data_IF_801463011351
#
_entry.id   IF_801463011351
#
_cell.length_a   1.000
_cell.length_b   1.000
_cell.length_c   1.000
_cell.angle_alpha   90.00
_cell.angle_beta   90.00
_cell.angle_gamma   90.00
#
_symmetry.space_group_name_H-M   'P 1'
#
loop_
_entity.id
_entity.type
_entity.pdbx_description
1 polymer ?
#
# COMPACT_ATOMS: atom_id res chain seq x y z
N UNK A 1 23.40 -11.45 22.88
CA UNK A 1 21.74 -11.12 22.26
C UNK A 1 21.73 -11.06 20.99
N UNK A 2 22.78 -10.25 20.51
CA UNK A 2 22.56 -8.53 19.66
C UNK A 2 23.11 -10.15 17.94
N UNK A 3 24.14 -10.65 18.03
CA UNK A 3 24.16 -11.70 16.89
C UNK A 3 23.02 -12.28 16.71
N UNK A 4 21.89 -12.92 17.30
CA UNK A 4 20.91 -13.81 16.71
C UNK A 4 19.72 -12.68 16.56
N UNK A 5 19.41 -11.43 16.94
CA UNK A 5 18.87 -10.49 16.35
C UNK A 5 19.02 -9.94 15.15
N UNK A 6 20.06 -9.92 14.69
CA UNK A 6 20.96 -9.60 13.51
C UNK A 6 20.35 -10.76 12.45
N UNK A 7 20.76 -12.17 13.09
CA UNK A 7 19.94 -13.19 12.06
C UNK A 7 18.81 -12.92 11.98
N UNK A 8 17.81 -12.92 12.88
CA UNK A 8 16.11 -13.16 12.70
C UNK A 8 15.88 -12.19 11.76
N UNK A 9 16.92 -10.72 11.90
CA UNK A 9 16.42 -9.32 10.86
C UNK A 9 16.82 -10.09 9.23
N UNK A 10 17.84 -10.45 9.21
CA UNK A 10 18.28 -11.61 7.81
C UNK A 10 17.33 -12.13 7.79
N UNK A 11 16.50 -13.01 8.02
CA UNK A 11 15.86 -14.00 8.22
C UNK A 11 14.48 -13.43 7.30
N UNK A 12 14.14 -11.64 7.98
CA UNK A 12 12.92 -11.37 7.70
C UNK A 12 12.95 -11.34 6.12
N UNK A 13 11.72 -11.12 5.18
CA UNK A 13 11.15 -10.65 4.04
C UNK A 13 11.89 -9.48 3.46
N UNK A 14 12.12 -8.95 2.60
CA UNK A 14 12.46 -7.80 2.03
C UNK A 14 11.30 -6.86 2.34
N UNK A 15 11.51 -5.75 1.86
CA UNK A 15 10.39 -4.66 1.62
C UNK A 15 9.13 -4.95 0.92
N UNK A 16 7.96 -5.25 1.20
CA UNK A 16 6.51 -5.79 0.74
C UNK A 16 6.01 -4.37 -0.10
N UNK A 17 5.22 -4.90 -0.78
CA UNK A 17 4.10 -4.16 -1.37
C UNK A 17 2.68 -4.75 -0.60
N UNK A 18 1.85 -3.90 -0.34
CA UNK A 18 0.40 -4.82 -0.20
C UNK A 18 -0.57 -3.66 -1.07
N UNK A 19 -1.17 -4.74 -1.74
CA UNK A 19 -1.99 -4.16 -2.68
C UNK A 19 -3.69 -4.54 -2.38
N UNK A 20 -4.51 -3.70 -2.56
CA UNK A 20 -6.00 -3.87 -2.96
C UNK A 20 -6.51 -4.90 -4.06
N UNK A 21 -7.59 -5.66 -3.41
CA UNK A 21 -7.98 -7.05 -4.21
C UNK A 21 -9.43 -6.95 -4.26
N UNK A 22 -9.88 -7.19 -4.94
CA UNK A 22 -11.68 -7.64 -4.54
C UNK A 22 -11.78 -9.14 -5.33
N UNK A 23 -12.87 -10.17 -4.35
CA UNK A 23 -12.91 -11.39 -4.68
C UNK A 23 -13.77 -11.60 -6.11
N UNK A 24 -14.50 -10.54 -6.26
CA UNK A 24 -15.29 -10.84 -7.59
C UNK A 24 -15.63 -9.23 -8.26
N UNK A 25 -15.39 -9.24 -9.79
CA UNK A 25 -16.07 -8.33 -10.54
C UNK A 25 -17.03 -8.59 -11.13
N UNK A 26 -18.15 -7.54 -11.28
CA UNK A 26 -19.70 -7.86 -11.98
C UNK A 26 -18.81 -7.00 -13.44
N UNK A 27 -18.39 -7.75 -14.49
CA UNK A 27 -18.31 -6.99 -15.94
C UNK A 27 -19.64 -7.19 -16.55
N UNK A 28 -20.47 -7.19 -16.13
CA UNK A 28 -22.07 -6.54 -16.72
C UNK A 28 -22.43 -5.28 -16.46
N UNK A 29 -22.02 -4.75 -15.39
CA UNK A 29 -21.96 -3.72 -14.69
C UNK A 29 -21.31 -2.94 -14.29
N UNK A 30 -19.56 -3.36 -14.80
CA UNK A 30 -18.21 -2.79 -14.89
C UNK A 30 -18.02 -2.50 -13.16
N UNK A 31 -18.61 -2.99 -12.07
CA UNK A 31 -18.74 -2.92 -10.71
C UNK A 31 -18.11 -3.91 -9.95
N UNK A 32 -17.27 -4.01 -8.71
CA UNK A 32 -16.94 -4.51 -8.02
C UNK A 32 -18.15 -5.25 -6.64
N UNK A 33 -18.48 -6.23 -6.86
CA UNK A 33 -19.61 -6.74 -5.81
C UNK A 33 -19.22 -7.89 -4.93
N UNK A 34 -17.78 -7.80 -4.96
CA UNK A 34 -17.12 -9.12 -3.95
C UNK A 34 -16.93 -8.24 -2.77
N UNK A 35 -15.81 -8.77 -1.80
CA UNK A 35 -15.16 -8.19 -0.77
C UNK A 35 -14.18 -7.48 -1.23
N UNK A 36 -13.96 -6.24 -0.55
CA UNK A 36 -12.57 -5.35 -1.24
C UNK A 36 -11.48 -6.23 0.54
N UNK A 37 -10.12 -6.24 0.12
CA UNK A 37 -9.39 -6.74 1.00
C UNK A 37 -7.97 -6.58 0.74
N UNK A 38 -6.97 -6.85 1.99
CA UNK A 38 -5.56 -6.41 1.52
C UNK A 38 -4.91 -7.32 1.55
N UNK A 39 -3.87 -7.63 0.45
CA UNK A 39 -2.97 -8.48 0.11
C UNK A 39 -1.51 -8.19 -0.16
N UNK A 40 -0.53 -8.64 0.10
CA UNK A 40 0.84 -8.88 -0.39
C UNK A 40 0.67 -9.02 -1.54
N UNK A 41 0.97 -8.12 -2.08
CA UNK A 41 1.26 -8.14 -4.05
C UNK A 41 3.19 -8.55 -4.21
N UNK A 42 4.04 -8.40 -3.98
CA UNK A 42 5.04 -9.07 -3.86
C UNK A 42 6.28 -7.99 -3.19
N UNK A 43 7.52 -8.42 -3.47
CA UNK A 43 8.71 -7.12 -2.93
C UNK A 43 8.84 -6.34 -3.79
N UNK A 44 8.98 -4.91 -3.02
CA UNK A 44 9.13 -3.29 -3.49
C UNK A 44 9.67 -3.74 -4.47
N UNK A 45 11.23 -4.78 -4.92
CA UNK A 45 12.04 -4.59 -6.34
C UNK A 45 11.57 -5.66 -7.19
N UNK A 46 10.84 -6.33 -6.89
CA UNK A 46 10.08 -6.88 -8.24
C UNK A 46 8.99 -6.18 -8.54
N UNK A 47 8.34 -5.77 -7.24
CA UNK A 47 6.98 -4.56 -8.17
C UNK A 47 7.77 -3.66 -9.09
N UNK A 48 8.50 -2.59 -8.97
CA UNK A 48 9.42 -1.76 -9.28
C UNK A 48 9.76 -2.29 -11.18
N UNK A 49 9.87 -3.46 -11.32
CA UNK A 49 10.05 -3.67 -12.70
C UNK A 49 9.39 -4.36 -13.62
N UNK A 50 7.87 -4.54 -12.63
CA UNK A 50 6.57 -4.54 -13.60
C UNK A 50 5.89 -3.32 -13.70
N UNK A 51 5.18 -3.36 -14.83
CA UNK A 51 4.29 -1.94 -15.27
C UNK A 51 3.13 -2.48 -14.20
N UNK A 52 3.07 -1.52 -13.25
CA UNK A 52 1.93 -1.91 -12.07
C UNK A 52 0.99 -0.86 -12.31
N UNK A 53 0.92 0.13 -12.92
CA UNK A 53 0.09 1.33 -13.42
C UNK A 53 -1.01 1.21 -13.97
N UNK A 54 -0.24 0.46 -15.85
CA UNK A 54 -1.24 0.22 -16.71
C UNK A 54 -2.22 -0.71 -16.87
N UNK A 55 -1.73 -2.25 -16.27
CA UNK A 55 -2.06 -3.28 -16.63
C UNK A 55 -2.02 -4.34 -14.92
N UNK A 56 -2.44 -3.18 -13.88
CA UNK A 56 -2.64 -4.14 -12.60
C UNK A 56 -4.08 -3.23 -11.70
N UNK A 57 -4.92 -3.79 -11.99
CA UNK A 57 -6.47 -3.62 -11.30
C UNK A 57 -6.92 -4.61 -10.59
N UNK A 58 -8.22 -4.04 -9.46
CA UNK A 58 -8.02 -5.20 -8.54
C UNK A 58 -8.80 -6.57 -9.25
N UNK A 59 -8.50 -6.67 -10.04
CA UNK A 59 -8.96 -8.67 -10.64
C UNK A 59 -8.10 -8.89 -10.64
N UNK A 60 -7.00 -8.57 -10.61
CA UNK A 60 -5.39 -9.50 -10.96
C UNK A 60 -5.65 -10.63 -9.78
N UNK A 61 -5.99 -11.74 -10.61
CA UNK A 61 -6.39 -13.24 -9.90
C UNK A 61 -5.17 -13.13 -8.58
N UNK A 62 -3.91 -12.53 -9.26
CA UNK A 62 -2.53 -13.08 -8.58
C UNK A 62 -2.15 -12.40 -7.60
N UNK A 63 -1.07 -12.46 -6.45
CA UNK A 63 0.10 -11.57 -6.22
C UNK A 63 1.14 -11.48 -7.57
N UNK A 64 1.94 -11.06 -7.40
CA UNK A 64 3.24 -10.85 -8.69
C UNK A 64 4.10 -11.64 -7.94
N UNK A 65 4.59 -11.98 -6.66
CA UNK A 65 5.35 -12.97 -6.35
C UNK A 65 4.30 -12.89 -4.76
N UNK A 66 4.88 -14.61 -4.81
CA UNK A 66 4.17 -14.93 -3.49
C UNK A 66 5.50 -14.58 -2.43
N UNK A 67 4.44 -13.71 -0.97
CA UNK A 67 5.41 -13.33 0.30
C UNK A 67 4.70 -13.83 1.66
N UNK A 68 6.09 -14.92 1.70
CA UNK A 68 5.53 -15.39 3.32
C UNK A 68 5.91 -14.80 4.39
N UNK A 69 5.04 -15.41 5.35
CA UNK A 69 5.55 -14.65 6.84
C UNK A 69 6.59 -14.51 6.98
N UNK A 70 7.17 -13.88 7.51
CA UNK A 70 8.94 -13.90 8.18
C UNK A 70 9.28 -15.51 9.26
N UNK A 71 10.26 -16.01 8.33
CA UNK A 71 10.58 -17.36 8.99
C UNK A 71 11.15 -17.36 10.34
N UNK A 72 11.17 -16.38 11.01
CA UNK A 72 11.89 -15.44 12.29
C UNK A 72 10.08 -16.24 13.19
N UNK A 73 9.11 -15.84 13.15
CA UNK A 73 7.56 -16.53 13.44
C UNK A 73 7.99 -18.12 14.00
N UNK A 74 9.12 -18.80 13.32
CA UNK A 74 8.68 -20.08 13.48
C UNK A 74 9.69 -20.90 14.43
N UNK A 75 10.81 -19.99 14.53
CA UNK A 75 12.04 -20.52 14.73
C UNK A 75 12.02 -21.19 16.28
N UNK A 76 11.66 -20.06 16.97
CA UNK A 76 11.15 -20.25 18.62
C UNK A 76 10.73 -19.16 19.23
N UNK A 77 10.52 -19.22 20.94
CA UNK A 77 9.39 -18.28 21.40
C UNK A 77 10.30 -16.38 21.52
N UNK A 78 11.96 -16.86 21.60
CA UNK A 78 12.46 -15.45 21.59
C UNK A 78 12.40 -14.78 20.14
N UNK A 79 12.61 -15.80 19.16
CA UNK A 79 12.36 -15.14 17.67
C UNK A 79 11.51 -14.80 17.38
N UNK A 80 9.76 -15.53 17.96
CA UNK A 80 8.95 -15.10 17.65
C UNK A 80 8.57 -13.59 17.85
N UNK A 81 8.96 -13.44 19.76
CA UNK A 81 8.46 -12.28 20.40
C UNK A 81 9.08 -10.91 19.91
N UNK A 82 10.78 -11.49 19.38
CA UNK A 82 11.66 -10.31 18.71
C UNK A 82 10.48 -9.70 17.53
N UNK A 83 10.22 -10.50 16.69
CA UNK A 83 9.94 -10.52 15.76
C UNK A 83 8.61 -9.76 15.56
N UNK A 84 7.56 -10.20 16.35
CA UNK A 84 6.00 -10.29 16.97
C UNK A 84 6.60 -8.21 17.36
N UNK A 85 7.26 -7.51 17.76
CA UNK A 85 7.53 -6.39 18.06
C UNK A 85 8.02 -5.69 17.13
N UNK A 86 8.16 -6.33 16.07
CA UNK A 86 8.40 -5.04 14.62
C UNK A 86 7.22 -5.48 13.62
N UNK A 87 6.68 -6.85 13.73
CA UNK A 87 5.61 -6.86 12.84
C UNK A 87 4.23 -7.06 13.86
N UNK A 88 3.37 -6.62 13.10
CA UNK A 88 2.03 -6.26 13.55
C UNK A 88 1.37 -7.52 12.57
N UNK A 89 -0.15 -8.24 13.54
CA UNK A 89 -0.99 -9.05 12.32
C UNK A 89 -2.17 -7.88 11.99
N UNK A 90 -2.33 -8.39 11.08
CA UNK A 90 -3.58 -7.32 9.95
C UNK A 90 -4.67 -8.75 10.24
N UNK A 91 -5.28 -8.16 11.03
CA UNK A 91 -6.26 -9.28 10.87
C UNK A 91 -7.89 -8.75 10.18
N UNK A 92 -8.29 -9.77 8.79
CA UNK A 92 -9.34 -9.17 8.35
C UNK A 92 -11.23 -9.92 9.06
N UNK A 93 -11.29 -9.05 9.54
CA UNK A 93 -12.92 -9.36 10.16
C UNK A 93 -13.62 -10.19 9.94
N UNK A 94 -13.85 -10.70 8.45
CA UNK A 94 -14.97 -12.20 8.22
C UNK A 94 -13.77 -13.38 7.92
N UNK A 95 -12.26 -13.20 7.49
CA UNK A 95 -11.70 -14.00 7.18
C UNK A 95 -10.37 -14.15 7.19
N UNK A 96 -9.55 -15.36 7.97
CA UNK A 96 -8.14 -15.16 8.14
C UNK A 96 -7.49 -15.49 6.81
N UNK A 97 -8.28 -16.15 5.70
CA UNK A 97 -7.74 -15.81 4.50
C UNK A 97 -6.83 -14.91 4.07
N UNK A 98 -7.62 -13.52 4.43
CA UNK A 98 -7.15 -12.18 4.06
C UNK A 98 -6.42 -11.53 4.68
N UNK A 99 -5.79 -12.39 6.10
CA UNK A 99 -4.74 -11.78 7.24
C UNK A 99 -3.46 -11.83 6.89
N UNK A 100 -2.72 -10.93 7.05
CA UNK A 100 -1.25 -10.97 6.90
C UNK A 100 -0.19 -10.20 7.77
N UNK A 101 1.01 -10.62 8.24
CA UNK A 101 1.83 -9.69 8.94
C UNK A 101 2.62 -8.85 8.19
N UNK A 102 2.30 -7.52 8.53
CA UNK A 102 2.60 -6.19 8.37
C UNK A 102 3.85 -5.48 9.06
N UNK A 103 4.86 -5.24 8.63
CA UNK A 103 6.16 -4.47 9.10
C UNK A 103 5.78 -3.05 8.49
N UNK A 104 5.06 -2.01 9.41
CA UNK A 104 4.84 -0.68 9.61
C UNK A 104 6.12 -0.14 9.14
N UNK A 105 7.31 -0.44 9.55
CA UNK A 105 8.43 0.12 9.13
C UNK A 105 9.13 -0.11 7.41
N UNK A 106 8.67 -0.89 6.86
CA UNK A 106 9.19 -1.78 5.77
C UNK A 106 8.04 -1.74 4.44
N UNK A 107 6.93 -2.10 5.12
CA UNK A 107 5.75 -2.85 3.95
C UNK A 107 5.24 -1.38 3.40
N UNK A 108 4.80 -1.67 2.35
CA UNK A 108 4.21 -0.32 1.97
C UNK A 108 3.18 -0.58 1.17
N UNK A 109 1.82 0.77 1.26
CA UNK A 109 0.51 0.34 0.28
C UNK A 109 0.75 1.03 -0.71
N UNK A 110 0.47 0.04 -1.82
CA UNK A 110 0.26 0.60 -3.27
C UNK A 110 -1.19 1.12 -3.59
N UNK A 111 -1.00 2.68 -3.51
CA UNK A 111 -2.63 3.58 -3.17
C UNK A 111 -2.76 3.90 -4.71
N UNK A 112 -3.28 2.57 -5.54
CA UNK A 112 -3.96 2.64 -6.97
C UNK A 112 -5.22 3.54 -6.93
N UNK A 113 -5.42 3.43 -8.48
CA UNK A 113 -6.93 4.13 -8.91
C UNK A 113 -7.57 3.37 -8.35
N UNK A 114 -7.97 2.36 -8.57
CA UNK A 114 -9.51 1.55 -7.82
C UNK A 114 -9.54 1.99 -6.78
N UNK A 115 -8.71 2.02 -5.62
CA UNK A 115 -8.54 2.13 -4.12
C UNK A 115 -9.10 3.45 -3.95
N UNK A 116 -8.56 4.50 -5.45
CA UNK A 116 -8.36 5.95 -4.89
C UNK A 116 -9.99 6.87 -5.86
N UNK A 117 -10.64 5.36 -6.74
CA UNK A 117 -11.40 5.82 -7.89
C UNK A 117 -12.89 5.14 -7.09
N UNK A 118 -12.89 4.80 -6.21
CA UNK A 118 -14.31 4.01 -5.65
C UNK A 118 -14.42 4.02 -4.04
N UNK A 119 -15.60 4.78 -3.97
CA UNK A 119 -15.98 5.24 -2.18
C UNK A 119 -15.92 3.78 -1.47
N UNK A 120 -16.48 2.64 -1.83
CA UNK A 120 -16.64 1.48 -1.35
C UNK A 120 -15.70 0.71 -0.90
N UNK A 121 -14.62 0.47 -1.73
CA UNK A 121 -13.06 0.19 -1.61
C UNK A 121 -12.77 0.73 -0.47
N UNK A 122 -12.44 1.52 -0.06
CA UNK A 122 -12.22 2.13 1.33
C UNK A 122 -13.03 1.82 2.40
N UNK A 123 -14.30 1.85 2.37
CA UNK A 123 -15.61 1.68 3.12
C UNK A 123 -15.13 0.33 3.11
N UNK A 124 -15.26 -0.72 2.58
CA UNK A 124 -15.28 -1.84 2.96
C UNK A 124 -13.71 -2.39 3.89
N UNK A 125 -12.58 -1.55 3.27
CA UNK A 125 -11.45 -2.23 4.01
C UNK A 125 -11.22 -1.45 5.55
N UNK A 126 -12.31 -0.09 5.49
CA UNK A 126 -12.41 0.27 6.88
C UNK A 126 -13.30 -0.87 7.77
N UNK A 127 -14.71 -1.55 7.26
CA UNK A 127 -15.50 -2.39 7.84
C UNK A 127 -14.35 -3.58 8.51
N UNK A 128 -13.34 -3.75 6.86
CA UNK A 128 -12.81 -5.52 7.16
C UNK A 128 -11.67 -5.40 8.43
N UNK A 129 -11.04 -3.96 8.45
CA UNK A 129 -9.66 -4.07 9.18
C UNK A 129 -9.72 -2.88 10.19
N UNK A 130 -10.37 -1.99 10.06
CA UNK A 130 -11.36 -1.04 11.36
C UNK A 130 -9.77 -0.25 11.44
N UNK A 131 -8.95 0.14 12.66
CA UNK A 131 -8.27 0.85 12.75
C UNK A 131 -6.99 0.41 12.88
N UNK A 132 -6.72 -1.15 12.79
CA UNK A 132 -5.31 -1.78 12.01
C UNK A 132 -4.88 -1.28 10.57
N UNK A 133 -5.90 -0.86 9.79
CA UNK A 133 -5.57 0.23 8.78
C UNK A 133 -4.29 1.58 9.47
N UNK A 134 -4.53 2.05 10.61
CA UNK A 134 -3.67 3.30 10.84
C UNK A 134 -2.63 2.30 11.26
N UNK A 135 -1.83 1.68 10.73
CA UNK A 135 -0.68 0.84 10.96
C UNK A 135 -0.29 0.90 9.97
N UNK A 136 -0.50 1.16 8.76
CA UNK A 136 0.31 1.42 7.58
C UNK A 136 0.96 2.79 7.63
N UNK A 137 2.25 3.37 7.69
CA UNK A 137 2.68 4.58 7.43
C UNK A 137 3.60 4.64 6.24
N UNK A 138 3.73 3.83 4.96
CA UNK A 138 4.41 4.71 4.36
C UNK A 138 2.95 3.87 2.79
N UNK A 139 2.94 4.67 1.90
CA UNK A 139 2.40 4.55 0.41
C UNK A 139 2.73 4.77 -0.44
N UNK A 140 2.36 3.81 -1.66
CA UNK A 140 3.18 3.91 -2.96
C UNK A 140 2.14 4.65 -3.60
N UNK A 141 2.77 5.87 -4.57
CA UNK A 141 1.51 6.59 -5.27
C UNK A 141 2.22 6.48 -6.56
N UNK A 142 1.87 6.20 -7.82
CA UNK A 142 2.21 6.44 -9.27
C UNK A 142 1.61 7.97 -9.52
N UNK A 143 2.43 8.82 -10.17
CA UNK A 143 2.40 10.23 -10.60
C UNK A 143 1.34 10.34 -11.17
N UNK A 144 0.90 9.59 -12.66
CA UNK A 144 -0.11 9.85 -13.28
C UNK A 144 -1.28 9.60 -13.08
N UNK A 145 -1.65 8.96 -11.89
CA UNK A 145 -2.75 8.22 -11.03
C UNK A 145 -3.25 9.70 -10.39
N UNK A 146 -2.23 10.28 -9.67
CA UNK A 146 -2.37 12.01 -8.73
C UNK A 146 -2.18 12.94 -9.87
N UNK A 147 -2.06 12.94 -10.86
CA UNK A 147 -1.80 14.10 -11.86
C UNK A 147 -3.41 13.88 -12.27
N UNK A 148 -3.65 12.85 -13.18
CA UNK A 148 -4.73 13.24 -14.06
C UNK A 148 -6.02 11.99 -13.74
N UNK A 149 -6.02 10.94 -12.91
CA UNK A 149 -6.72 10.02 -12.63
C UNK A 149 -7.96 10.09 -11.41
N UNK A 150 -7.52 10.78 -10.26
CA UNK A 150 -7.69 11.18 -9.16
C UNK A 150 -8.10 12.22 -8.64
N UNK A 151 -9.36 13.16 -8.16
CA UNK A 151 -9.85 14.89 -7.93
C UNK A 151 -8.66 14.99 -6.46
N UNK A 152 -7.93 15.79 -6.45
CA UNK A 152 -7.31 16.26 -5.53
C UNK A 152 -8.07 16.21 -3.61
N UNK A 153 -8.90 16.77 -3.88
CA UNK A 153 -9.84 16.40 -2.57
C UNK A 153 -10.37 15.33 -2.36
N UNK A 154 -10.74 14.76 -3.18
CA UNK A 154 -10.66 12.92 -3.09
C UNK A 154 -9.73 11.96 -2.64
N UNK A 155 -8.22 12.44 -2.97
CA UNK A 155 -7.20 11.82 -3.08
C UNK A 155 -6.73 12.17 -1.19
N UNK A 156 -7.33 13.39 -1.10
CA UNK A 156 -6.77 13.84 0.25
C UNK A 156 -7.63 12.48 1.41
N UNK A 157 -9.29 12.82 1.16
CA UNK A 157 -9.92 12.31 1.61
C UNK A 157 -9.23 10.13 2.13
N UNK A 158 -9.16 9.83 0.97
CA UNK A 158 -8.49 8.88 0.83
C UNK A 158 -7.26 8.42 1.95
N UNK A 159 -6.09 9.51 1.73
CA UNK A 159 -5.03 9.45 2.65
C UNK A 159 -5.48 10.16 3.99
N UNK A 160 -6.47 10.36 4.34
CA UNK A 160 -6.86 11.21 5.48
C UNK A 160 -7.83 9.75 6.28
N UNK A 161 -7.97 8.83 5.89
CA UNK A 161 -8.36 7.73 6.14
C UNK A 161 -7.07 7.35 6.95
N UNK A 162 -5.84 6.77 6.88
CA UNK A 162 -5.02 6.32 6.92
C UNK A 162 -3.95 7.00 8.12
N UNK A 163 -4.71 7.61 9.58
CA UNK A 163 -4.16 8.14 10.22
C UNK A 163 -2.88 7.74 10.93
N UNK A 164 -2.06 6.70 10.19
CA UNK A 164 -0.46 6.97 10.84
C UNK A 164 0.28 6.59 9.60
N UNK A 165 -0.29 7.33 8.39
CA UNK A 165 0.33 7.48 7.10
C UNK A 165 1.31 8.34 7.79
N UNK A 166 2.98 8.54 7.55
CA UNK A 166 4.00 9.16 7.69
C UNK A 166 4.62 9.35 6.63
N UNK A 167 4.95 8.62 5.84
CA UNK A 167 5.29 8.71 3.96
C UNK A 167 4.91 8.88 2.86
N UNK A 168 5.09 9.37 1.53
CA UNK A 168 4.29 8.86 0.57
C UNK A 168 5.71 8.46 -0.69
N UNK A 169 5.62 7.71 -1.23
CA UNK A 169 6.85 7.49 -1.99
C UNK A 169 5.79 7.53 -3.22
N UNK A 170 6.61 8.77 -4.69
CA UNK A 170 5.91 8.50 -5.54
C UNK A 170 6.96 7.65 -6.78
N UNK A 171 5.90 7.73 -7.61
CA UNK A 171 6.73 6.63 -8.66
C UNK A 171 6.64 7.64 -10.02
N UNK A 172 7.26 7.73 -10.63
CA UNK A 172 6.56 8.21 -12.11
C UNK A 172 6.73 7.05 -13.64
N UNK A 173 5.65 7.21 -14.04
CA UNK A 173 5.09 6.14 -15.33
C UNK A 173 6.22 5.80 -16.43
N UNK A 174 7.57 6.95 -16.09
CA UNK A 174 8.80 7.00 -17.06
C UNK A 174 9.48 5.68 -16.90
N UNK A 175 9.91 5.06 -17.47
CA UNK A 175 10.72 3.70 -17.32
C UNK A 175 12.17 4.44 -17.91
N UNK A 176 13.66 3.76 -17.06
CA UNK A 176 15.00 4.36 -17.58
C UNK A 176 14.81 3.37 -18.54
N UNK A 177 16.49 3.20 -18.80
CA UNK A 177 16.97 2.83 -20.49
C UNK A 177 17.05 1.05 -19.86
N UNK A 178 17.15 0.73 -18.78
CA UNK A 178 17.39 -0.70 -18.29
C UNK A 178 15.68 -1.34 -18.29
N UNK A 179 14.78 -0.39 -18.21
CA UNK A 179 13.34 -0.99 -17.73
C UNK A 179 12.75 -0.96 -16.30
N UNK A 180 13.35 -0.53 -15.71
CA UNK A 180 12.78 0.13 -14.00
C UNK A 180 12.43 1.45 -14.17
N UNK A 181 10.60 1.32 -13.23
CA UNK A 181 10.22 2.46 -12.74
C UNK A 181 11.20 3.32 -12.42
N UNK A 182 11.14 4.88 -12.99
CA UNK A 182 12.03 5.83 -12.71
C UNK A 182 11.19 6.23 -11.42
N UNK A 183 12.10 6.94 -10.36
CA UNK A 183 11.63 7.15 -9.16
C UNK A 183 12.12 8.50 -8.75
N UNK A 184 11.86 9.23 -7.71
CA UNK A 184 12.00 10.61 -7.42
C UNK A 184 13.38 10.66 -7.40
N UNK A 185 14.04 9.85 -6.99
CA UNK A 185 15.75 9.48 -6.54
C UNK A 185 16.32 9.85 -7.65
N UNK A 186 15.67 9.22 -8.60
CA UNK A 186 16.51 8.72 -9.88
C UNK A 186 16.62 9.65 -11.04
N UNK A 187 15.34 10.78 -11.55
CA UNK A 187 15.21 11.25 -12.78
C UNK A 187 15.50 12.67 -12.85
N UNK A 188 16.26 13.28 -13.63
CA UNK A 188 16.75 14.88 -12.90
C UNK A 188 15.86 15.32 -13.62
N UNK A 189 14.95 15.53 -14.17
CA UNK A 189 13.86 16.59 -14.09
C UNK A 189 12.60 16.51 -13.24
N UNK A 190 12.63 15.93 -12.78
CA UNK A 190 11.78 14.84 -11.71
C UNK A 190 11.80 16.22 -10.04
N UNK A 191 12.87 16.52 -9.99
CA UNK A 191 12.64 17.22 -8.92
C UNK A 191 11.84 18.56 -8.49
N UNK A 192 11.83 19.01 -9.87
CA UNK A 192 10.71 20.09 -9.65
C UNK A 192 9.12 19.92 -9.60
N UNK A 193 8.96 18.67 -10.35
CA UNK A 193 8.00 18.03 -10.51
C UNK A 193 7.54 17.37 -9.49
N UNK A 194 8.21 16.82 -8.30
CA UNK A 194 7.49 16.73 -7.36
C UNK A 194 8.16 17.50 -6.33
N UNK A 195 8.53 18.58 -6.18
CA UNK A 195 8.10 19.62 -5.58
C UNK A 195 7.21 20.68 -5.81
N UNK A 196 6.40 20.73 -6.96
CA UNK A 196 5.20 21.34 -7.70
C UNK A 196 4.23 19.96 -6.94
N UNK A 197 4.15 18.70 -6.50
CA UNK A 197 3.07 17.95 -5.78
C UNK A 197 2.86 18.15 -4.80
N UNK A 198 4.49 18.40 -4.19
CA UNK A 198 4.79 18.33 -2.99
C UNK A 198 4.11 19.37 -2.41
N UNK A 199 4.26 20.93 -3.34
CA UNK A 199 3.72 22.40 -2.85
C UNK A 199 2.27 22.07 -3.09
N UNK A 200 1.56 21.34 -3.94
CA UNK A 200 0.55 21.13 -3.77
C UNK A 200 -0.47 20.61 -3.29
N UNK A 201 0.41 19.83 -2.08
CA UNK A 201 -0.12 18.98 -1.10
C UNK A 201 0.12 19.19 0.51
N UNK A 202 1.25 20.00 0.47
CA UNK A 202 1.77 21.10 1.27
C UNK A 202 1.06 21.86 1.94
N UNK A 203 0.11 22.46 1.28
CA UNK A 203 -0.49 23.40 1.78
C UNK A 203 -2.51 22.93 2.02
N UNK A 204 -2.21 21.18 1.78
CA UNK A 204 -3.63 20.78 2.15
C UNK A 204 -3.59 20.49 3.89
N UNK A 205 -4.28 21.54 4.80
CA UNK A 205 -4.05 21.19 6.22
C UNK A 205 -5.52 19.74 6.39
N UNK A 206 -5.00 19.22 6.79
CA UNK A 206 -5.67 17.71 7.12
C UNK A 206 -6.54 17.72 8.01
N UNK A 207 -6.39 18.97 8.66
CA UNK A 207 -7.19 19.55 9.97
C UNK A 207 -8.65 19.77 9.68
N UNK A 208 -8.67 20.62 8.25
CA UNK A 208 -9.65 21.98 8.14
C UNK A 208 -11.73 21.15 7.37
N UNK A 209 -10.79 19.06 6.94
CA UNK A 209 -11.96 18.97 6.88
C UNK A 209 -13.17 18.41 8.16
N UNK A 210 -14.03 19.39 8.09
CA UNK A 210 -15.03 18.63 8.62
C UNK A 210 -15.91 18.28 8.06
N UNK A 211 -15.67 16.78 8.32
CA UNK A 211 -17.07 15.67 7.05
C UNK A 211 -18.08 15.55 7.75
N UNK A 212 -19.14 16.10 6.98
CA UNK A 212 -20.75 15.59 6.71
C UNK A 212 -20.88 14.10 6.58
N UNK A 213 -21.31 13.45 7.38
CA UNK A 213 -21.05 12.05 6.95
C UNK A 213 -22.28 12.09 5.61
N UNK A 214 -22.06 11.37 4.81
CA UNK A 214 -23.26 11.13 3.88
C UNK A 214 -24.39 10.30 4.53
N UNK A 215 -25.58 11.07 4.37
CA UNK A 215 -26.78 10.20 4.66
C UNK A 215 -26.94 9.66 3.15
#
# INVERSE_FOLDING_TARGET
>A
MELRRRIWRFSWPEARVIEVANTEFNTEKMEYTGTTYLRLAGSFLTLLKTDFGANRTLDNVRPVEHCPPPVALLVCQESRRYTLSQYCLMQHAKSAAYSFFLNPSRDTLWFCRELTGQPECQRDLRLSYGEQLDKITTVLVEEAEWAYCTPVWYTLYCLATLRGLKTIVLVYGAIDGVGNLITETTAPDHPVRAEKQRVRYRNLDMSTFHFRPWR
#
